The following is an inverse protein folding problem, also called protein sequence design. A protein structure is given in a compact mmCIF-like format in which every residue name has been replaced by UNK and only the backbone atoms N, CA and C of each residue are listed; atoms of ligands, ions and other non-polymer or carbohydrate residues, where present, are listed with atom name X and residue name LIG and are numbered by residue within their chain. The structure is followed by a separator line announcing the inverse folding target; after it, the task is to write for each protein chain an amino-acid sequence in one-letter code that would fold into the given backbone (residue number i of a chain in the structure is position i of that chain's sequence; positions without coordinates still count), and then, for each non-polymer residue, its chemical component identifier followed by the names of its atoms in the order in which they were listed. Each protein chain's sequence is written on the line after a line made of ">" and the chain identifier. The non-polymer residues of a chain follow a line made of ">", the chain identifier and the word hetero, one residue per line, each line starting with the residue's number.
data_IF_238812090981
#
_entry.id   IF_238812090981
#
_cell.length_a   1.000
_cell.length_b   1.000
_cell.length_c   1.000
_cell.angle_alpha   90.00
_cell.angle_beta   90.00
_cell.angle_gamma   90.00
#
_symmetry.space_group_name_H-M   'P 1'
#
loop_
_entity.id
_entity.type
_entity.pdbx_description
1 polymer ?
#
# COMPACT_ATOMS: atom_id res chain seq x y z
N UNK A 1 15.11 8.37 -13.84
CA UNK A 1 14.09 7.80 -12.36
C UNK A 1 13.90 9.00 -11.62
N UNK A 2 12.16 9.33 -11.80
CA UNK A 2 11.39 10.25 -11.71
C UNK A 2 10.96 10.23 -9.89
N UNK A 3 11.61 11.57 -9.40
CA UNK A 3 11.93 11.48 -7.91
C UNK A 3 10.68 11.22 -7.02
N UNK A 4 10.71 10.10 -6.00
CA UNK A 4 9.39 10.30 -5.01
C UNK A 4 9.25 11.65 -4.07
N UNK A 5 10.03 12.51 -4.50
CA UNK A 5 10.53 14.05 -3.85
C UNK A 5 9.04 14.72 -3.75
N UNK A 6 7.62 13.98 -3.96
CA UNK A 6 6.20 15.13 -4.40
C UNK A 6 5.57 14.35 -2.85
N UNK A 7 6.14 13.70 -1.98
CA UNK A 7 5.43 13.11 -0.57
C UNK A 7 6.34 13.87 0.27
N UNK A 8 5.78 14.17 1.44
CA UNK A 8 6.35 14.87 2.41
C UNK A 8 7.27 14.03 3.24
N UNK A 9 8.72 14.77 2.88
CA UNK A 9 9.80 13.53 3.36
C UNK A 9 10.07 13.32 4.03
N UNK A 10 9.27 13.80 5.29
CA UNK A 10 10.05 13.51 6.64
C UNK A 10 8.50 12.48 7.36
N UNK A 11 7.27 12.05 7.12
CA UNK A 11 6.00 11.22 7.30
C UNK A 11 5.70 10.67 6.06
N UNK A 12 5.96 9.41 6.65
CA UNK A 12 5.69 7.56 6.29
C UNK A 12 3.77 7.60 6.39
N UNK A 13 3.38 8.26 5.32
CA UNK A 13 1.73 7.51 5.13
C UNK A 13 1.54 6.55 4.14
N UNK A 14 0.02 6.14 3.97
CA UNK A 14 -0.48 4.77 3.61
C UNK A 14 0.41 5.14 2.01
N UNK A 15 0.41 6.10 1.74
CA UNK A 15 0.86 6.13 0.22
C UNK A 15 1.93 5.78 -0.09
N UNK A 16 2.46 5.78 0.65
CA UNK A 16 4.51 5.55 1.11
C UNK A 16 4.81 4.05 0.96
N UNK A 17 3.73 3.57 1.88
CA UNK A 17 3.85 2.13 2.28
C UNK A 17 2.91 1.31 0.68
N UNK A 18 2.05 1.93 0.08
CA UNK A 18 1.51 1.63 -1.25
C UNK A 18 2.69 1.31 -2.37
N UNK A 19 3.02 2.64 -2.20
CA UNK A 19 4.12 3.06 -3.38
C UNK A 19 5.25 1.78 -3.50
N UNK A 20 5.78 1.47 -1.97
CA UNK A 20 6.72 0.68 -1.53
C UNK A 20 6.47 -0.56 -2.41
N UNK A 21 5.33 -1.14 -1.92
CA UNK A 21 4.94 -2.39 -2.24
C UNK A 21 4.86 -2.59 -3.99
N UNK A 22 4.00 -1.38 -4.79
CA UNK A 22 4.10 -1.71 -5.94
C UNK A 22 5.55 -1.35 -6.67
N UNK A 23 6.45 -0.55 -6.16
CA UNK A 23 7.67 -0.49 -6.55
C UNK A 23 8.70 -1.86 -6.41
N UNK A 24 8.56 -2.62 -5.32
CA UNK A 24 8.95 -3.42 -4.99
C UNK A 24 8.59 -4.76 -6.40
N UNK A 25 7.71 -4.72 -6.99
CA UNK A 25 6.94 -5.07 -7.92
C UNK A 25 7.01 -6.91 -7.88
N UNK A 26 7.80 -7.64 -7.35
CA UNK A 26 8.19 -8.46 -7.55
C UNK A 26 7.62 -9.55 -6.32
N UNK A 27 6.87 -9.07 -5.04
CA UNK A 27 6.21 -9.34 -4.08
C UNK A 27 4.74 -10.11 -4.34
N UNK A 28 3.89 -10.95 -3.53
CA UNK A 28 3.19 -11.57 -3.91
C UNK A 28 1.38 -10.51 -4.14
N UNK A 29 2.10 -8.79 -2.98
CA UNK A 29 0.95 -7.96 -2.91
C UNK A 29 0.77 -7.43 -4.07
N UNK A 30 2.07 -7.31 -5.20
CA UNK A 30 2.04 -6.63 -6.33
C UNK A 30 1.51 -7.41 -7.64
N UNK A 31 1.44 -8.88 -7.34
CA UNK A 31 1.26 -9.84 -8.07
C UNK A 31 -0.50 -10.24 -8.43
N UNK A 32 -0.97 -9.73 -6.58
CA UNK A 32 -2.41 -9.78 -6.74
C UNK A 32 -2.65 -8.32 -7.14
N UNK A 33 -2.27 -7.44 -7.45
CA UNK A 33 -3.24 -6.09 -8.06
C UNK A 33 -2.96 -6.20 -9.17
N UNK A 34 -1.75 -6.87 -10.09
CA UNK A 34 -1.18 -7.67 -11.51
C UNK A 34 -2.91 -8.10 -12.17
N UNK A 35 -2.83 -9.42 -11.09
CA UNK A 35 -4.18 -10.45 -11.35
C UNK A 35 -5.39 -9.95 -11.52
N UNK A 36 -5.53 -8.93 -10.59
CA UNK A 36 -7.22 -7.72 -10.30
C UNK A 36 -6.98 -7.34 -11.70
N UNK A 37 -6.10 -7.06 -12.38
CA UNK A 37 -6.12 -6.02 -13.77
C UNK A 37 -5.80 -4.69 -13.52
N UNK A 38 -5.15 -4.32 -12.31
CA UNK A 38 -4.66 -2.46 -11.89
C UNK A 38 -3.50 -2.68 -12.76
N UNK A 39 -3.68 -1.64 -13.66
CA UNK A 39 -2.43 -1.37 -14.17
C UNK A 39 -1.36 -0.28 -13.10
N UNK A 40 -0.14 -0.89 -12.88
CA UNK A 40 0.72 -0.51 -11.96
C UNK A 40 1.29 0.96 -12.50
N UNK A 41 1.45 1.34 -13.17
CA UNK A 41 1.83 2.47 -14.12
C UNK A 41 1.03 3.60 -13.99
N UNK A 42 -0.28 3.18 -13.39
CA UNK A 42 -1.46 4.80 -13.34
C UNK A 42 -1.19 4.77 -12.08
N UNK A 43 -0.33 4.00 -10.90
CA UNK A 43 -0.79 4.09 -9.64
C UNK A 43 0.04 5.36 -9.24
N UNK A 44 0.89 5.49 -9.48
CA UNK A 44 2.31 6.34 -9.46
C UNK A 44 1.55 8.23 -9.37
N UNK A 45 0.74 8.45 -11.05
CA UNK A 45 -0.09 9.82 -10.89
C UNK A 45 -1.01 9.59 -10.04
N UNK A 46 -1.64 8.79 -10.18
CA UNK A 46 -2.95 9.19 -8.93
C UNK A 46 -2.56 9.07 -7.83
N UNK A 47 -2.02 8.64 -7.37
CA UNK A 47 -1.10 8.80 -6.04
C UNK A 47 -0.55 10.57 -5.42
N UNK A 48 0.08 10.93 -6.95
CA UNK A 48 0.78 12.05 -6.72
C UNK A 48 -0.62 12.91 -6.98
N UNK A 49 -1.42 13.14 -7.32
CA UNK A 49 -3.01 13.71 -8.23
C UNK A 49 -3.26 13.76 -6.48
N UNK A 50 -3.75 13.15 -5.89
CA UNK A 50 -4.77 12.36 -4.40
C UNK A 50 -3.47 13.04 -3.82
N UNK A 51 -2.37 13.22 -3.42
CA UNK A 51 -1.33 14.17 -2.77
C UNK A 51 -1.74 15.66 -2.81
N UNK A 52 -1.41 15.91 -4.09
CA UNK A 52 -1.38 17.54 -4.20
C UNK A 52 -2.98 18.11 -3.84
N UNK A 53 -4.12 17.17 -4.03
CA UNK A 53 -5.54 17.51 -3.71
C UNK A 53 -5.32 17.49 -2.06
N UNK A 54 -4.82 16.79 -1.66
CA UNK A 54 -4.95 16.84 0.17
C UNK A 54 -3.86 18.06 0.97
N UNK A 55 -3.27 18.94 -0.25
CA UNK A 55 -2.48 20.21 0.22
C UNK A 55 -1.59 20.06 0.64
N UNK A 56 -0.78 18.41 0.78
CA UNK A 56 0.48 17.99 0.97
C UNK A 56 1.20 18.81 0.35
N UNK A 57 1.53 19.95 1.35
CA UNK A 57 2.75 21.06 1.30
C UNK A 57 4.22 20.45 1.33
N UNK A 58 5.36 20.37 0.54
CA UNK A 58 6.80 20.04 1.03
C UNK A 58 7.16 21.14 1.61
N UNK A 59 6.68 20.64 3.19
CA UNK A 59 7.69 21.27 3.87
C UNK A 59 8.33 20.42 4.61
N UNK A 60 10.08 20.70 3.43
CA UNK A 60 11.20 20.09 4.16
C UNK A 60 11.43 20.54 5.44
N UNK A 61 10.90 19.02 6.14
CA UNK A 61 10.71 19.33 7.24
C UNK A 61 12.01 18.30 7.85
N UNK A 62 13.50 19.44 8.05
CA UNK A 62 14.86 18.44 8.82
C UNK A 62 14.05 17.77 10.08
N UNK A 63 14.52 16.56 10.38
CA UNK A 63 14.14 15.97 11.32
C UNK A 63 13.92 14.53 11.31
N UNK A 64 13.06 14.28 12.55
CA UNK A 64 12.72 12.62 12.59
C UNK A 64 11.64 12.16 11.59
N UNK A 65 12.29 10.57 10.72
CA UNK A 65 11.06 10.26 10.05
C UNK A 65 10.09 9.92 10.83
N UNK A 66 8.71 10.28 10.94
CA UNK A 66 7.77 9.82 11.48
C UNK A 66 6.71 8.78 11.02
N UNK A 67 5.50 8.44 11.68
CA UNK A 67 5.06 7.89 10.64
C UNK A 67 3.06 7.65 10.84
N UNK A 68 2.51 7.51 10.38
CA UNK A 68 1.26 8.29 10.50
C UNK A 68 0.03 7.56 11.32
N UNK A 69 -0.72 7.80 11.61
CA UNK A 69 -1.34 6.66 12.42
C UNK A 69 -2.36 5.55 11.73
N UNK A 70 -3.26 6.27 10.55
CA UNK A 70 -2.45 5.19 9.46
C UNK A 70 -1.88 4.42 9.10
N UNK A 71 -0.76 4.42 8.92
CA UNK A 71 0.19 3.83 8.89
C UNK A 71 0.72 2.79 9.50
N UNK A 72 0.41 3.33 10.60
CA UNK A 72 0.88 1.96 11.79
C UNK A 72 -0.53 1.41 11.70
N UNK A 73 -2.00 1.58 11.67
CA UNK A 73 -2.90 0.90 11.86
C UNK A 73 -2.89 -0.48 10.37
N UNK A 74 -2.00 0.12 9.83
CA UNK A 74 -1.86 -0.96 8.00
C UNK A 74 -1.16 -2.32 8.66
N UNK A 75 0.15 -1.71 9.44
CA UNK A 75 0.77 -2.59 9.59
C UNK A 75 0.31 -3.56 11.03
N UNK A 76 -0.29 -3.04 12.00
CA UNK A 76 -1.78 -3.85 13.05
C UNK A 76 -1.98 -4.76 12.06
N UNK A 77 -3.39 -4.19 10.83
CA UNK A 77 -4.26 -5.27 9.91
C UNK A 77 -2.79 -6.26 9.23
N UNK A 78 -1.49 -6.28 9.10
CA UNK A 78 -1.25 -7.19 8.10
C UNK A 78 -0.69 -7.71 8.74
N UNK A 79 0.00 -7.94 10.37
CA UNK A 79 0.19 -8.56 10.98
C UNK A 79 -1.38 -9.49 11.79
N UNK A 80 -2.71 -9.14 11.43
CA UNK A 80 -3.61 -10.10 11.87
C UNK A 80 -4.02 -10.39 10.70
N UNK A 81 -3.49 -10.42 9.34
CA UNK A 81 -3.89 -10.87 8.64
C UNK A 81 -2.90 -11.69 8.27
N UNK A 82 -1.83 -11.98 8.05
CA UNK A 82 -1.26 -12.63 8.45
C UNK A 82 -1.36 -14.40 9.40
N UNK A 83 -1.75 -13.73 10.33
CA UNK A 83 -2.28 -14.76 11.94
C UNK A 83 -3.92 -15.41 11.09
N UNK A 84 -4.46 -14.37 10.35
CA UNK A 84 -5.95 -15.47 10.45
C UNK A 84 -5.25 -16.13 8.78
N UNK A 85 -4.17 -16.09 8.38
CA UNK A 85 -3.91 -17.23 6.90
C UNK A 85 -2.77 -18.23 7.98
N UNK A 86 -2.87 -17.98 8.96
CA UNK A 86 -2.02 -18.87 9.63
C UNK A 86 -0.38 -18.93 8.74
N UNK A 87 -0.21 -18.17 8.55
CA UNK A 87 1.32 -17.66 7.92
C UNK A 87 2.00 -16.94 8.97
N UNK A 88 3.01 -17.85 8.99
CA UNK A 88 4.54 -17.31 10.29
C UNK A 88 4.64 -15.89 10.25
N UNK A 89 5.00 -15.50 8.93
CA UNK A 89 5.74 -14.14 8.34
C UNK A 89 4.65 -13.29 7.71
N UNK A 90 4.95 -11.89 7.86
CA UNK A 90 4.52 -11.00 7.22
C UNK A 90 4.82 -10.45 5.72
N UNK A 91 4.29 -11.01 4.97
CA UNK A 91 4.85 -11.02 2.98
C UNK A 91 3.95 -9.60 3.29
N UNK A 92 4.35 -9.17 1.26
CA UNK A 92 3.63 -7.99 0.81
C UNK A 92 1.74 -8.37 0.49
N UNK A 93 1.45 -8.92 0.33
CA UNK A 93 -0.20 -9.29 0.36
C UNK A 93 -0.47 -9.46 1.97
N UNK A 94 0.16 -9.84 2.71
CA UNK A 94 -0.83 -8.93 4.21
C UNK A 94 -0.47 -7.47 4.64
N UNK A 95 0.71 -7.00 3.91
CA UNK A 95 0.81 -5.44 3.90
C UNK A 95 -0.75 -4.88 2.63
N UNK A 96 -0.96 -5.03 1.73
CA UNK A 96 -2.11 -4.99 0.93
C UNK A 96 -3.51 -5.32 1.33
N UNK A 97 -3.76 -6.56 2.12
CA UNK A 97 -4.90 -6.49 3.13
C UNK A 97 -5.18 -5.68 4.11
N UNK A 98 -3.82 -5.37 4.92
CA UNK A 98 -4.17 -3.99 5.68
C UNK A 98 -4.22 -2.59 5.09
N UNK A 99 -3.51 -2.27 4.07
CA UNK A 99 -4.32 -0.81 3.15
C UNK A 99 -5.60 -1.18 2.34
N UNK A 100 -6.20 -2.23 1.93
CA UNK A 100 -6.96 -2.23 1.88
C UNK A 100 -8.30 -2.41 3.05
N UNK A 101 -7.68 -2.76 4.15
CA UNK A 101 -8.59 -2.74 5.80
C UNK A 101 -8.36 -1.05 6.20
N UNK A 102 -7.77 -0.10 6.03
CA UNK A 102 -7.82 1.26 6.33
C UNK A 102 -8.88 1.94 5.62
N UNK A 103 -9.75 2.46 6.22
CA UNK A 103 -10.98 2.99 5.30
C UNK A 103 -10.54 4.54 5.14
N UNK A 104 -9.26 5.19 5.68
CA UNK A 104 -9.02 6.43 5.23
C UNK A 104 -7.91 6.69 4.75
N UNK A 105 -7.05 7.53 3.56
CA UNK A 105 -5.60 7.81 3.63
C UNK A 105 -5.75 7.58 2.11
N UNK A 106 -4.67 8.29 1.47
CA UNK A 106 -4.10 8.16 -0.16
C UNK A 106 -4.12 6.44 -0.96
N UNK A 107 -3.52 5.48 -0.24
CA UNK A 107 -3.82 4.56 -0.54
C UNK A 107 -4.79 3.59 -0.32
N UNK A 108 -5.81 3.77 0.40
CA UNK A 108 -7.15 3.30 0.62
C UNK A 108 -7.50 4.32 -0.87
N UNK A 109 -7.90 5.38 -0.99
CA UNK A 109 -8.67 5.97 -2.11
C UNK A 109 -8.36 5.43 -3.48
N UNK A 110 -6.72 5.33 -3.26
CA UNK A 110 -6.08 5.12 -4.64
C UNK A 110 -6.65 3.66 -5.12
N UNK A 111 -6.80 2.75 -4.35
CA UNK A 111 -7.09 1.40 -4.35
C UNK A 111 -8.34 1.02 -4.88
N UNK A 112 -9.25 1.75 -3.74
CA UNK A 112 -10.82 2.32 -4.36
C UNK A 112 -11.29 2.63 -5.86
N UNK A 113 -10.62 3.90 -5.97
CA UNK A 113 -10.60 3.98 -7.44
C UNK A 113 -10.12 3.05 -8.64
N UNK A 114 -9.26 2.75 -8.10
CA UNK A 114 -9.14 1.50 -8.86
C UNK A 114 -9.82 -0.31 -8.99
N UNK A 115 -11.04 0.24 -7.96
CA UNK A 115 -11.89 -0.84 -8.00
C UNK A 115 -11.53 -2.35 -7.28
N UNK A 116 -10.22 -1.97 -6.47
CA UNK A 116 -9.81 -3.23 -5.51
C UNK A 116 -10.05 -3.24 -4.43
N UNK A 117 -10.83 -4.42 -3.90
CA UNK A 117 -11.64 -4.51 -2.72
C UNK A 117 -10.61 -5.54 -1.89
N UNK A 118 -11.15 -5.90 -0.19
CA UNK A 118 -10.50 -6.88 0.62
C UNK A 118 -10.97 -8.08 0.21
N UNK A 119 -11.94 -8.21 -0.45
CA UNK A 119 -12.58 -9.91 -0.58
C UNK A 119 -11.95 -10.22 -2.00
N UNK A 120 -12.03 -9.69 -2.84
CA UNK A 120 -11.37 -9.79 -3.93
C UNK A 120 -9.55 -10.28 -4.07
N UNK A 121 -8.91 -9.55 -2.89
CA UNK A 121 -7.58 -9.62 -3.00
C UNK A 121 -7.39 -10.62 -1.89
N UNK A 122 -8.35 -11.57 -0.81
CA UNK A 122 -7.82 -12.27 -0.55
C UNK A 122 -7.88 -13.74 -1.23
N UNK A 123 -9.21 -13.51 -1.86
CA UNK A 123 -9.29 -14.48 -2.93
C UNK A 123 -8.51 -14.65 -3.81
N UNK A 124 -7.78 -13.90 -4.62
CA UNK A 124 -6.74 -13.68 -5.39
C UNK A 124 -5.56 -14.57 -5.01
N UNK A 125 -5.42 -14.17 -3.12
CA UNK A 125 -3.94 -14.46 -2.49
C UNK A 125 -4.24 -15.88 -2.35
N UNK A 126 -5.60 -16.41 -1.67
CA UNK A 126 -5.56 -18.20 -1.65
C UNK A 126 -5.24 -18.91 -3.35
N UNK A 127 -5.81 -18.29 -4.04
CA UNK A 127 -5.26 -18.99 -5.52
C UNK A 127 -3.94 -19.14 -6.00
N UNK A 128 -2.88 -18.20 -5.38
CA UNK A 128 -1.81 -17.89 -5.40
C UNK A 128 -0.84 -18.82 -4.83
N UNK A 129 0.16 -19.86 -5.09
CA UNK A 129 1.09 -20.79 -4.96
C UNK A 129 1.23 -19.88 -3.55
N UNK A 130 1.74 -20.57 -2.41
CA UNK A 130 2.14 -19.97 -1.31
C UNK A 130 3.83 -19.78 -1.34
N UNK A 131 4.13 -18.43 -1.27
CA UNK A 131 5.46 -18.05 -1.78
C UNK A 131 6.20 -18.04 -0.40
N UNK A 132 6.78 -19.21 0.44
CA UNK A 132 7.44 -18.90 1.66
C UNK A 132 8.39 -18.43 1.67
N UNK A 133 8.63 -16.65 1.87
CA UNK A 133 10.05 -16.01 1.53
C UNK A 133 10.26 -15.62 3.05
#
# INVERSE_FOLDING_TARGET
>A
MKNTAILVPNRIGTEHIFLGLVKEGGGTGAAVLKNLGVDIDKMLPEVEELFKLKGGKDEVAEGKITQTQNAIKVIEYAIEEARNLDHEYIGTEHILLGLLRVSEGIASQVLANLGVNIENARMEIENLPDRQE
#
